data_IF_288353915114
#
_entry.id   IF_288353915114
#
_cell.length_a   1.000
_cell.length_b   1.000
_cell.length_c   1.000
_cell.angle_alpha   90.00
_cell.angle_beta   90.00
_cell.angle_gamma   90.00
#
_symmetry.space_group_name_H-M   'P 1'
#
loop_
_entity.id
_entity.type
_entity.pdbx_description
1 polymer ?
#
# COMPACT_ATOMS: atom_id res chain seq x y z
N UNK A 1 15.17 6.31 -2.81
CA UNK A 1 15.01 6.61 -4.70
C UNK A 1 13.72 6.67 -5.23
N UNK A 2 12.90 5.49 -5.42
CA UNK A 2 11.68 5.39 -5.96
C UNK A 2 10.67 6.51 -5.62
N UNK A 3 10.19 6.54 -4.50
CA UNK A 3 9.35 7.39 -3.50
C UNK A 3 9.66 8.96 -4.05
N UNK A 4 10.97 9.60 -3.99
CA UNK A 4 10.79 10.97 -4.23
C UNK A 4 10.89 11.06 -5.95
N UNK A 5 11.10 10.01 -6.89
CA UNK A 5 10.84 9.76 -8.39
C UNK A 5 9.53 9.77 -8.78
N UNK A 6 8.39 9.14 -8.25
CA UNK A 6 7.16 8.63 -8.20
C UNK A 6 6.52 9.81 -7.93
N UNK A 7 6.56 10.66 -6.17
CA UNK A 7 6.43 11.36 -5.68
C UNK A 7 4.30 10.60 -5.78
N UNK A 8 4.40 9.13 -4.82
CA UNK A 8 2.93 9.06 -5.01
C UNK A 8 2.50 9.82 -3.56
N UNK A 9 0.97 9.75 -3.47
CA UNK A 9 0.31 10.28 -2.09
C UNK A 9 -0.28 8.71 -1.64
N UNK A 10 -0.25 7.60 -2.47
CA UNK A 10 -0.17 6.58 -1.35
C UNK A 10 0.86 5.07 -1.71
N UNK A 11 1.60 4.32 -1.48
CA UNK A 11 2.53 3.43 -1.53
C UNK A 11 1.95 1.86 -0.85
N UNK A 12 1.75 0.77 -1.72
CA UNK A 12 1.09 -0.38 -1.41
C UNK A 12 2.48 -1.34 -1.38
N UNK A 13 2.84 -1.80 -0.11
CA UNK A 13 3.38 -3.53 0.11
C UNK A 13 2.92 -4.63 0.59
N UNK A 14 3.45 -5.48 0.48
CA UNK A 14 3.09 -6.69 1.18
C UNK A 14 3.11 -7.30 2.82
N UNK A 15 2.57 -7.92 3.20
CA UNK A 15 2.75 -8.69 4.71
C UNK A 15 4.52 -8.21 5.09
N UNK A 16 4.84 -7.71 6.20
CA UNK A 16 5.76 -7.79 7.09
C UNK A 16 6.12 -8.40 8.21
N UNK A 17 4.91 -9.10 8.42
CA UNK A 17 5.13 -9.10 9.75
C UNK A 17 5.72 -10.69 9.91
N UNK A 18 5.78 -11.43 10.98
CA UNK A 18 6.59 -12.65 11.28
C UNK A 18 5.82 -14.09 10.72
N UNK A 19 4.46 -14.23 10.59
CA UNK A 19 3.52 -14.63 10.02
C UNK A 19 2.70 -14.28 8.92
N UNK A 20 1.95 -15.24 8.34
CA UNK A 20 0.65 -15.08 7.50
C UNK A 20 -0.04 -15.13 8.19
N UNK A 21 -1.87 -14.97 8.08
CA UNK A 21 -2.92 -15.10 8.36
C UNK A 21 -3.47 -16.80 8.04
N UNK A 22 -3.60 -17.44 9.06
CA UNK A 22 -4.26 -17.93 10.36
C UNK A 22 -2.55 -18.04 11.39
N UNK A 23 -2.11 -18.26 11.02
CA UNK A 23 -0.77 -18.07 11.75
C UNK A 23 0.59 -18.64 11.38
N UNK A 24 0.63 -19.50 10.26
CA UNK A 24 1.62 -19.79 9.18
C UNK A 24 3.18 -18.78 9.23
N UNK A 25 4.33 -19.18 9.37
CA UNK A 25 5.47 -18.41 9.27
C UNK A 25 5.44 -17.93 7.48
N UNK A 26 5.89 -16.28 7.83
CA UNK A 26 5.73 -15.73 6.83
C UNK A 26 7.55 -15.66 6.36
N UNK A 27 7.60 -15.41 4.85
CA UNK A 27 8.97 -15.52 4.11
C UNK A 27 10.22 -14.41 4.54
N UNK A 28 11.44 -14.72 4.60
CA UNK A 28 12.28 -13.07 5.23
C UNK A 28 12.29 -12.19 4.15
N UNK A 29 11.83 -12.43 2.92
CA UNK A 29 12.11 -11.62 2.18
C UNK A 29 11.26 -10.71 2.10
N UNK A 30 9.58 -11.20 1.95
CA UNK A 30 8.50 -10.15 2.04
C UNK A 30 8.46 -9.19 3.63
N UNK A 31 9.38 -9.63 5.05
CA UNK A 31 9.79 -9.19 6.19
C UNK A 31 10.60 -7.85 5.77
N UNK A 32 11.62 -8.47 5.29
CA UNK A 32 12.54 -7.28 4.88
C UNK A 32 11.96 -6.06 3.68
N UNK A 33 11.61 -6.70 2.36
CA UNK A 33 11.46 -5.85 1.79
C UNK A 33 9.74 -4.92 2.23
N UNK A 34 8.97 -5.09 3.33
CA UNK A 34 7.85 -4.63 3.66
C UNK A 34 8.10 -3.40 4.85
N UNK A 35 9.02 -4.33 5.27
CA UNK A 35 10.14 -2.86 6.45
C UNK A 35 10.91 -1.74 5.66
N UNK A 36 11.66 -2.33 4.67
CA UNK A 36 12.47 -1.53 3.81
C UNK A 36 11.74 -0.15 3.14
N UNK A 37 10.46 -1.00 2.41
CA UNK A 37 9.16 0.45 1.82
C UNK A 37 8.96 1.02 2.76
N UNK A 38 8.19 0.54 4.33
CA UNK A 38 8.19 1.51 5.19
C UNK A 38 8.69 2.79 5.51
N UNK A 39 10.08 2.18 5.80
CA UNK A 39 11.09 3.37 6.36
C UNK A 39 11.82 3.61 4.96
N UNK A 40 11.83 3.14 3.72
CA UNK A 40 11.91 4.68 2.62
C UNK A 40 10.86 5.06 2.35
N UNK A 41 9.72 5.24 2.83
CA UNK A 41 8.87 6.10 2.90
C UNK A 41 9.00 6.95 3.43
N UNK A 42 9.43 6.81 4.94
CA UNK A 42 9.70 7.90 6.12
C UNK A 42 10.84 8.51 5.60
N UNK A 43 11.70 8.19 4.85
CA UNK A 43 13.19 8.32 4.55
C UNK A 43 13.22 9.09 3.79
N UNK A 44 11.77 8.94 2.71
CA UNK A 44 11.59 10.00 1.54
C UNK A 44 11.43 11.08 1.84
N UNK A 45 11.04 11.47 2.55
CA UNK A 45 10.30 12.83 3.63
C UNK A 45 11.38 13.53 4.01
N UNK A 46 12.74 12.80 4.48
CA UNK A 46 13.63 13.19 5.01
C UNK A 46 14.81 13.94 4.53
N UNK A 47 15.26 15.25 4.52
CA UNK A 47 16.17 15.59 3.42
C UNK A 47 17.36 15.70 3.70
N UNK A 48 17.76 14.88 5.49
CA UNK A 48 19.02 14.27 5.73
C UNK A 48 19.74 13.08 5.60
N UNK A 49 18.52 12.15 5.30
CA UNK A 49 18.61 10.79 4.44
C UNK A 49 19.01 11.05 3.57
N UNK A 50 19.83 9.79 2.75
CA UNK A 50 20.20 10.23 1.70
C UNK A 50 20.36 11.21 0.90
N UNK A 51 21.21 11.72 0.96
CA UNK A 51 21.50 13.29 0.92
C UNK A 51 21.97 13.36 -0.80
N UNK A 52 22.60 12.19 -1.12
CA UNK A 52 22.93 12.13 -2.83
C UNK A 52 21.76 12.08 -3.36
N UNK A 53 20.58 11.93 -3.01
CA UNK A 53 19.47 12.05 -3.71
C UNK A 53 18.76 13.24 -4.11
N UNK A 54 19.36 14.22 -3.11
CA UNK A 54 18.78 15.95 -3.52
C UNK A 54 20.46 16.18 -4.72
N UNK A 55 21.47 15.67 -4.60
CA UNK A 55 22.08 16.05 -5.72
C UNK A 55 21.93 15.50 -7.07
N UNK A 56 21.68 14.10 -7.47
CA UNK A 56 20.91 14.07 -8.13
C UNK A 56 19.24 14.84 -8.69
N UNK A 57 19.01 15.47 -7.67
CA UNK A 57 17.75 16.01 -8.16
C UNK A 57 16.19 15.26 -7.48
N UNK A 58 16.73 14.75 -6.60
CA UNK A 58 15.12 14.19 -6.29
C UNK A 58 15.33 14.79 -4.55
N UNK A 59 14.15 15.78 -4.81
CA UNK A 59 14.12 16.33 -3.70
C UNK A 59 12.85 15.87 -2.98
N UNK A 60 12.74 15.84 -1.33
CA UNK A 60 12.07 14.90 -0.11
C UNK A 60 10.95 14.88 -0.38
N UNK A 61 10.25 13.78 -0.56
CA UNK A 61 8.71 13.98 -1.08
C UNK A 61 8.34 13.11 0.42
N UNK A 62 6.78 13.60 0.75
CA UNK A 62 6.26 12.97 1.47
C UNK A 62 4.70 12.26 1.21
N UNK A 63 4.90 10.56 1.24
CA UNK A 63 3.15 9.88 0.83
C UNK A 63 2.59 10.00 2.04
N UNK A 64 1.57 10.38 1.57
CA UNK A 64 0.23 10.47 2.71
C UNK A 64 0.05 9.11 3.44
N UNK A 65 0.07 7.89 3.07
CA UNK A 65 -0.39 6.66 3.36
C UNK A 65 0.75 5.38 2.76
N UNK A 66 0.59 4.25 3.34
CA UNK A 66 1.35 3.39 3.09
C UNK A 66 0.39 1.96 3.23
N UNK A 67 -0.37 1.64 2.79
CA UNK A 67 -0.81 0.08 2.71
C UNK A 67 -0.38 -1.19 2.21
N UNK A 68 -0.63 -1.70 3.43
CA UNK A 68 -0.29 -3.39 3.24
C UNK A 68 -1.03 -4.21 3.44
N UNK A 69 -0.89 -4.98 2.33
CA UNK A 69 -1.06 -6.25 1.72
C UNK A 69 -1.42 -7.48 2.71
N UNK A 70 -2.55 -8.19 2.59
CA UNK A 70 -2.85 -9.24 3.87
C UNK A 70 -2.32 -9.45 4.71
N UNK A 71 -1.86 -8.34 5.52
CA UNK A 71 -1.80 -8.28 6.79
C UNK A 71 -2.24 -9.02 8.23
N UNK A 72 -2.01 -9.39 8.76
CA UNK A 72 -2.70 -10.08 9.51
C UNK A 72 -3.68 -9.25 10.83
N UNK A 73 -3.27 -7.73 10.65
CA UNK A 73 -3.43 -7.01 11.16
C UNK A 73 -4.75 -5.91 10.16
N UNK A 74 -4.81 -6.75 9.53
CA UNK A 74 -5.70 -5.66 8.12
C UNK A 74 -7.17 -5.14 8.99
N UNK A 75 -7.59 -3.70 8.80
CA UNK A 75 -8.42 -3.40 9.79
C UNK A 75 -9.35 -2.37 8.52
N UNK A 76 -8.74 -2.49 7.14
CA UNK A 76 -9.66 -1.73 6.04
C UNK A 76 -9.81 -3.11 5.09
N UNK A 77 -10.68 -2.98 4.14
CA UNK A 77 -10.94 -3.66 2.84
C UNK A 77 -11.13 -2.59 1.89
N UNK A 78 -11.17 -3.14 0.50
CA UNK A 78 -11.25 -2.47 -0.63
C UNK A 78 -12.55 -3.31 -1.39
N UNK A 79 -13.54 -2.85 -1.86
CA UNK A 79 -14.56 -4.05 -2.90
C UNK A 79 -13.65 -3.83 -4.05
N UNK A 80 -13.57 -5.34 -4.45
CA UNK A 80 -12.84 -5.32 -6.28
C UNK A 80 -13.76 -6.66 -6.59
N UNK A 81 -15.18 -6.43 -6.25
CA UNK A 81 -16.22 -7.19 -7.22
C UNK A 81 -16.27 -6.65 -8.63
N UNK A 82 -16.51 -5.63 -8.83
CA UNK A 82 -15.82 -5.08 -10.59
C UNK A 82 -14.82 -5.76 -11.33
N UNK A 83 -13.90 -5.41 -10.48
CA UNK A 83 -12.59 -5.71 -11.10
C UNK A 83 -12.07 -7.12 -10.91
N UNK A 84 -12.73 -8.01 -9.92
CA UNK A 84 -11.98 -9.35 -9.79
C UNK A 84 -11.71 -10.20 -10.74
N UNK A 85 -12.34 -9.99 -12.10
CA UNK A 85 -12.04 -10.83 -13.29
C UNK A 85 -10.27 -10.20 -13.84
N UNK A 86 -10.40 -9.23 -13.52
CA UNK A 86 -9.07 -8.36 -13.80
C UNK A 86 -7.92 -9.13 -13.23
N UNK A 87 -7.95 -9.58 -11.98
CA UNK A 87 -7.31 -9.93 -10.98
C UNK A 87 -6.74 -10.94 -11.12
N UNK A 88 -7.82 -11.75 -11.65
CA UNK A 88 -7.92 -12.75 -11.84
C UNK A 88 -6.83 -13.40 -13.55
N UNK A 89 -7.14 -12.32 -14.79
CA UNK A 89 -6.69 -12.41 -15.61
C UNK A 89 -5.16 -12.21 -15.36
N UNK A 90 -4.87 -11.14 -14.61
CA UNK A 90 -3.29 -10.84 -13.83
C UNK A 90 -2.70 -11.76 -13.34
N UNK A 91 -3.00 -12.52 -12.41
CA UNK A 91 -2.27 -13.87 -11.74
C UNK A 91 -2.37 -14.48 -13.16
N UNK A 92 -3.26 -15.06 -13.59
CA UNK A 92 -3.13 -16.29 -14.93
C UNK A 92 -1.92 -16.05 -16.03
N UNK A 93 -1.79 -14.85 -15.88
CA UNK A 93 -0.47 -14.17 -16.56
C UNK A 93 0.69 -14.57 -16.16
N UNK A 94 0.96 -15.11 -15.16
CA UNK A 94 2.12 -15.84 -14.24
C UNK A 94 2.13 -17.05 -14.70
N UNK A 95 1.81 -17.62 -15.90
CA UNK A 95 1.90 -19.18 -16.06
C UNK A 95 3.08 -20.11 -15.50
N UNK A 96 4.08 -19.83 -16.03
CA UNK A 96 5.33 -20.54 -15.77
C UNK A 96 5.15 -21.01 -13.80
N UNK A 97 5.10 -19.49 -13.14
CA UNK A 97 4.83 -19.98 -11.61
C UNK A 97 3.81 -20.72 -11.18
N UNK A 98 2.64 -20.45 -11.88
CA UNK A 98 1.44 -21.35 -11.43
C UNK A 98 1.65 -22.55 -11.79
N UNK A 99 1.92 -22.60 -12.95
CA UNK A 99 2.44 -24.60 -13.34
C UNK A 99 3.50 -25.07 -12.15
N UNK A 100 4.44 -24.43 -11.65
CA UNK A 100 5.53 -24.43 -10.73
C UNK A 100 5.33 -24.73 -9.79
N UNK A 101 3.77 -24.75 -9.13
CA UNK A 101 2.52 -24.66 -8.16
C UNK A 101 2.28 -26.26 -8.32
N UNK A 102 2.28 -26.69 -9.18
CA UNK A 102 1.82 -28.22 -9.57
C UNK A 102 -0.03 -28.91 -9.29
N UNK A 103 0.22 -29.33 -8.23
CA UNK A 103 -1.22 -29.92 -7.89
C UNK A 103 -1.59 -28.88 -6.57
N UNK A 104 -0.75 -27.99 -6.13
CA UNK A 104 -1.41 -26.89 -5.16
C UNK A 104 -2.29 -26.27 -5.41
N UNK A 105 -3.31 -26.17 -4.30
CA UNK A 105 -4.32 -25.43 -4.25
C UNK A 105 -4.69 -23.68 -4.77
N UNK A 106 -3.30 -23.37 -4.75
CA UNK A 106 -3.01 -22.18 -5.37
C UNK A 106 -2.56 -21.94 -6.74
N UNK A 107 -2.76 -23.38 -7.25
CA UNK A 107 -1.75 -23.49 -9.00
C UNK A 107 -3.39 -22.57 -9.61
N UNK A 108 -4.78 -22.55 -9.26
CA UNK A 108 -5.47 -21.80 -9.29
C UNK A 108 -6.08 -20.75 -9.23
N UNK A 109 -6.00 -19.19 -10.16
CA UNK A 109 -5.60 -18.07 -9.92
C UNK A 109 -7.07 -17.73 -9.13
N UNK A 110 -8.30 -18.45 -9.81
CA UNK A 110 -9.54 -17.58 -9.25
C UNK A 110 -9.29 -17.98 -7.49
N UNK A 111 -9.21 -19.45 -7.53
CA UNK A 111 -9.39 -19.96 -6.40
C UNK A 111 -7.99 -19.33 -5.20
N UNK A 112 -6.81 -19.36 -5.64
CA UNK A 112 -5.82 -18.09 -4.91
C UNK A 112 -6.23 -17.23 -4.44
N UNK A 113 -7.43 -16.20 -5.36
CA UNK A 113 -7.82 -14.74 -4.94
C UNK A 113 -8.98 -15.01 -4.36
N UNK A 114 -9.93 -16.02 -4.04
CA UNK A 114 -11.16 -16.03 -3.78
C UNK A 114 -10.60 -16.14 -2.28
N UNK A 115 -9.68 -17.80 -2.03
CA UNK A 115 -9.00 -17.90 -0.52
C UNK A 115 -8.19 -16.61 0.39
N UNK A 116 -8.53 -15.78 -0.08
CA UNK A 116 -7.86 -14.49 0.73
C UNK A 116 -8.58 -13.21 1.07
N UNK A 117 -10.49 -13.70 0.70
CA UNK A 117 -11.47 -13.61 1.11
C UNK A 117 -11.61 -13.53 2.70
N UNK A 118 -11.19 -12.14 3.08
CA UNK A 118 -12.36 -11.65 4.81
C UNK A 118 -13.61 -11.82 4.33
N UNK A 119 -14.35 -12.20 4.83
CA UNK A 119 -16.22 -12.06 5.04
C UNK A 119 -16.44 -10.78 6.08
N UNK A 120 -16.22 -9.65 5.21
CA UNK A 120 -16.35 -8.39 5.67
C UNK A 120 -15.72 -8.44 7.69
N UNK A 121 -14.55 -9.30 7.84
CA UNK A 121 -14.07 -9.60 8.85
C UNK A 121 -12.60 -9.57 8.32
N UNK A 122 -11.37 -8.83 9.99
CA UNK A 122 -9.61 -9.41 9.80
C UNK A 122 -9.53 -10.89 9.82
N UNK A 123 -8.77 -11.81 10.12
CA UNK A 123 -8.03 -12.19 10.73
C UNK A 123 -8.63 -12.98 12.16
N UNK A 124 -8.67 -12.01 13.01
CA UNK A 124 -8.85 -11.64 14.81
C UNK A 124 -10.52 -11.65 14.67
N UNK A 125 -11.48 -11.77 13.63
CA UNK A 125 -12.69 -11.97 13.13
C UNK A 125 -13.52 -10.31 13.75
N UNK A 126 -12.85 -9.61 13.83
CA UNK A 126 -13.17 -8.48 13.81
C UNK A 126 -13.72 -7.27 12.39
N UNK A 127 -14.94 -6.87 12.51
CA UNK A 127 -14.93 -6.71 11.16
C UNK A 127 -14.18 -5.00 10.68
N UNK A 128 -14.06 -5.28 9.32
CA UNK A 128 -13.16 -4.49 8.34
C UNK A 128 -14.00 -3.22 8.42
N UNK A 129 -13.24 -1.68 8.71
CA UNK A 129 -13.82 -0.38 8.61
C UNK A 129 -14.46 -0.33 7.01
N UNK A 130 -15.30 0.54 7.11
CA UNK A 130 -16.23 0.62 5.94
C UNK A 130 -15.82 2.28 5.43
N UNK A 131 -15.71 2.57 4.14
CA UNK A 131 -16.26 3.73 3.24
C UNK A 131 -16.76 3.17 2.34
N UNK A 132 -18.16 3.27 2.07
CA UNK A 132 -19.31 2.72 0.96
C UNK A 132 -20.16 1.76 1.74
N UNK A 133 -21.48 2.02 1.37
CA UNK A 133 -22.93 1.05 1.33
C UNK A 133 -23.07 0.24 0.60
N UNK A 134 -23.77 -0.72 0.35
CA UNK A 134 -24.31 -2.03 -0.56
C UNK A 134 -23.59 -3.02 -1.05
N UNK A 135 -24.39 -4.09 -0.63
CA UNK A 135 -24.31 -5.78 -1.65
C UNK A 135 -23.13 -6.67 -1.01
N UNK A 136 -23.11 -7.65 -0.97
CA UNK A 136 -22.15 -8.67 -1.27
C UNK A 136 -20.94 -8.86 -1.78
N UNK A 137 -19.99 -7.53 -1.54
CA UNK A 137 -18.56 -7.28 -2.37
C UNK A 137 -17.30 -8.19 -1.82
N UNK A 138 -17.25 -8.43 -2.83
CA UNK A 138 -15.43 -9.17 -2.66
C UNK A 138 -14.82 -8.25 -2.29
N UNK A 139 -14.18 -8.15 -0.99
CA UNK A 139 -12.98 -7.64 -0.26
C UNK A 139 -11.44 -8.19 -0.36
N UNK A 140 -10.66 -7.29 -0.50
CA UNK A 140 -8.86 -7.60 -0.44
C UNK A 140 -8.72 -6.85 0.98
N UNK A 141 -8.75 -7.76 1.57
CA UNK A 141 -7.67 -6.90 3.52
C UNK A 141 -6.81 -6.06 3.38
N UNK A 142 -6.94 -4.49 3.91
CA UNK A 142 -5.97 -3.53 3.71
C UNK A 142 -5.64 -3.16 5.26
N UNK A 143 -4.40 -3.56 5.84
CA UNK A 143 -4.00 -2.31 7.33
C UNK A 143 -2.96 -1.09 6.42
N UNK A 144 -3.49 -0.01 6.95
CA UNK A 144 -3.69 0.91 6.82
C UNK A 144 -2.35 1.95 7.68
N UNK A 145 -1.16 2.62 7.33
CA UNK A 145 -0.29 3.28 8.07
C UNK A 145 -0.14 4.65 7.74
N UNK A 146 -0.65 4.98 8.86
CA UNK A 146 -0.29 6.46 8.83
C UNK A 146 1.03 6.83 9.02
N UNK A 147 1.41 8.15 7.65
CA UNK A 147 2.63 8.10 7.99
C UNK A 147 3.20 9.29 8.71
N UNK A 148 2.27 9.67 9.83
CA UNK A 148 1.84 10.31 10.58
C UNK A 148 3.09 11.62 10.65
N UNK A 149 3.24 12.40 10.43
CA UNK A 149 4.08 13.94 10.45
C UNK A 149 2.28 14.95 9.43
N UNK A 150 1.70 15.45 10.37
CA UNK A 150 1.07 16.81 10.27
C UNK A 150 2.15 18.17 9.75
N UNK A 151 2.45 18.06 8.63
CA UNK A 151 3.10 19.96 8.25
C UNK A 151 2.28 20.34 7.48
N UNK A 152 1.84 21.81 7.67
CA UNK A 152 0.80 22.60 7.23
C UNK A 152 1.60 22.72 6.01
N UNK A 153 0.16 22.53 5.18
CA UNK A 153 0.29 22.59 3.54
C UNK A 153 0.85 24.15 3.30
N UNK A 154 1.86 24.62 2.96
CA UNK A 154 2.37 26.10 2.71
C UNK A 154 0.65 26.42 1.85
N UNK A 155 0.01 27.34 2.41
CA UNK A 155 -0.88 28.25 1.75
C UNK A 155 -0.24 28.50 0.24
N UNK A 156 -1.48 28.55 -0.69
CA UNK A 156 -1.30 29.61 -1.84
C UNK A 156 -1.79 30.52 -1.33
N UNK A 157 -0.74 31.21 -0.50
CA UNK A 157 -1.32 33.01 -0.14
C UNK A 157 -0.41 33.69 -1.20
N UNK A 158 -1.72 34.02 -2.40
CA UNK A 158 -0.75 34.95 -2.91
C UNK A 158 -0.01 36.22 -2.76
N UNK A 159 0.98 36.82 -3.17
CA UNK A 159 1.90 37.84 -2.99
C UNK A 159 0.69 38.81 -3.31
N UNK A 160 0.12 39.67 -2.61
CA UNK A 160 -0.62 40.96 -2.65
C UNK A 160 0.62 42.09 -3.22
N UNK A 161 0.29 42.71 -4.53
CA UNK A 161 1.33 43.05 -5.77
C UNK A 161 1.42 44.49 -5.14
N UNK A 162 2.83 44.43 -4.59
CA UNK A 162 3.21 45.94 -4.13
C UNK A 162 2.60 47.26 -5.45
N UNK A 163 2.23 48.09 -4.50
CA UNK A 163 1.36 49.42 -4.90
C UNK A 163 2.69 50.52 -4.38
N UNK A 164 3.54 50.93 -5.49
CA UNK A 164 4.41 52.06 -5.70
C UNK A 164 3.40 52.91 -5.78
N UNK A 165 3.42 54.06 -4.86
CA UNK A 165 1.89 55.32 -5.23
C UNK A 165 3.60 56.45 -4.53
N UNK A 166 3.05 57.44 -5.86
CA UNK A 166 3.99 58.41 -4.91
C UNK A 166 3.12 59.53 -3.70
N UNK A 167 3.88 60.43 -3.17
CA UNK A 167 3.51 61.68 -3.10
C UNK A 167 4.52 61.91 -1.63
#
# INVERSE_FOLDING_TARGET
RAVRRHRPDVVVTGNHHDTWAPGAPNQADHIALGRAVIDGVRDAANRWVFRELIDEGLPPWRAGRVLVAASPLAAHGVDVTATFADGVASLRAHAVYLRGLGAHAMADPEEALAADRPAGRNPAGHPLRRRVRGHRSRRFPLAVQDTGMRCHRPGRDGVPGGRRGRR
#
